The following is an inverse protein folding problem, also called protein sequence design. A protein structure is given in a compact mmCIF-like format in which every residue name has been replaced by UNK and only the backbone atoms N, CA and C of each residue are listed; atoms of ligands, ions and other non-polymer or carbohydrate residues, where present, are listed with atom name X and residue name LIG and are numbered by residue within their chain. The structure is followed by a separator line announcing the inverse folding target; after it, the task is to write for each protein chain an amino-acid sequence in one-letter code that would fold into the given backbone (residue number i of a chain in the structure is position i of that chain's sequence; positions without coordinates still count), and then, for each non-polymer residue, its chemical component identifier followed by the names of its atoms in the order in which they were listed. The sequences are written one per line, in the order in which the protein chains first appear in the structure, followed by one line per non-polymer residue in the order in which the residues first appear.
data_IF_015793028184
#
_entry.id   IF_015793028184
#
_cell.length_a   1.000
_cell.length_b   1.000
_cell.length_c   1.000
_cell.angle_alpha   90.00
_cell.angle_beta   90.00
_cell.angle_gamma   90.00
#
_symmetry.space_group_name_H-M   'P 1'
#
loop_
_entity.id
_entity.type
_entity.pdbx_description
1 polymer ?
#
# COMPACT_ATOMS: atom_id res chain seq x y z
N UNK A 1 -4.28 5.73 7.92
CA UNK A 1 -2.66 5.25 7.21
C UNK A 1 -1.71 6.74 7.13
N UNK A 2 -0.20 6.46 6.76
CA UNK A 2 0.95 6.89 7.24
C UNK A 2 0.84 8.03 5.59
N UNK A 3 0.32 7.88 4.96
CA UNK A 3 1.03 8.70 3.39
C UNK A 3 -0.79 8.29 2.47
N UNK A 4 -0.39 9.50 2.12
CA UNK A 4 -1.65 10.20 0.75
C UNK A 4 -1.28 10.09 -0.12
N UNK A 5 -1.42 10.15 -1.53
CA UNK A 5 -0.30 10.03 -2.92
C UNK A 5 -1.56 10.56 -4.26
N UNK A 6 -1.32 11.45 -4.62
CA UNK A 6 -1.81 11.98 -5.88
C UNK A 6 -0.89 12.00 -7.08
N UNK A 7 -1.57 12.42 -8.06
CA UNK A 7 -0.64 12.89 -9.13
C UNK A 7 1.02 13.68 -8.95
N UNK A 8 0.76 14.32 -8.00
CA UNK A 8 1.54 15.42 -7.87
C UNK A 8 2.26 15.65 -6.41
N UNK A 9 1.27 14.89 -5.64
CA UNK A 9 2.11 15.46 -4.56
C UNK A 9 1.81 13.82 -2.96
N UNK A 10 2.82 14.21 -2.38
CA UNK A 10 2.95 12.91 -1.22
C UNK A 10 2.18 13.95 0.36
N UNK A 11 1.63 13.58 0.78
CA UNK A 11 0.97 14.07 2.37
C UNK A 11 1.52 12.94 2.89
N UNK A 12 2.50 13.47 4.30
CA UNK A 12 2.45 12.28 5.66
C UNK A 12 1.53 12.32 6.53
N UNK A 13 0.47 12.05 6.81
CA UNK A 13 -0.44 12.30 8.04
C UNK A 13 -0.12 11.52 9.64
N UNK A 14 0.75 10.56 9.03
CA UNK A 14 1.35 9.74 10.23
C UNK A 14 2.85 10.05 10.59
N UNK A 15 3.28 9.78 11.30
CA UNK A 15 5.45 9.21 11.63
C UNK A 15 5.17 7.96 11.27
N UNK A 16 6.31 7.14 10.35
CA UNK A 16 6.14 5.89 9.88
C UNK A 16 6.12 4.57 11.08
N UNK A 17 6.48 5.36 12.36
CA UNK A 17 6.79 4.32 13.26
C UNK A 17 4.93 4.39 14.28
N UNK A 18 4.09 5.09 14.25
CA UNK A 18 3.17 5.19 14.86
C UNK A 18 2.08 4.34 14.07
N UNK A 19 1.49 3.36 14.85
CA UNK A 19 0.43 2.34 14.65
C UNK A 19 -1.21 3.12 13.73
N UNK A 20 -1.37 2.90 12.38
CA UNK A 20 -2.22 3.19 11.96
C UNK A 20 -3.39 2.55 11.88
N UNK A 21 -4.48 2.70 11.20
CA UNK A 21 -5.73 2.08 11.59
C UNK A 21 -6.01 1.81 9.35
N UNK A 22 -5.34 0.95 8.68
CA UNK A 22 -5.00 1.04 7.29
C UNK A 22 -5.43 -0.30 6.66
N UNK A 23 -5.51 -1.22 7.41
CA UNK A 23 -5.11 -2.85 7.03
C UNK A 23 -6.56 -3.68 7.38
N UNK A 24 -6.37 -4.36 8.66
CA UNK A 24 -7.02 -5.60 9.58
C UNK A 24 -7.33 -5.21 10.65
N UNK A 25 -7.57 -4.16 11.13
CA UNK A 25 -8.35 -4.02 12.47
C UNK A 25 -7.21 -3.57 13.34
N UNK A 26 -7.30 -4.99 14.41
CA UNK A 26 -6.10 -5.03 15.48
C UNK A 26 -4.87 -5.76 15.27
N UNK A 27 -4.91 -6.46 13.41
CA UNK A 27 -4.44 -7.60 13.24
C UNK A 27 -2.69 -6.94 12.79
N UNK A 28 -1.74 -7.49 12.03
CA UNK A 28 -0.50 -7.39 12.04
C UNK A 28 -0.29 -6.23 11.40
N UNK A 29 -1.05 -6.08 10.02
CA UNK A 29 -1.43 -4.81 9.38
C UNK A 29 -0.89 -3.74 9.62
N UNK A 30 -2.39 -3.62 10.74
CA UNK A 30 -2.61 -2.14 11.69
C UNK A 30 -1.46 -1.99 12.36
N UNK A 31 -0.88 -3.04 13.09
CA UNK A 31 0.25 -2.97 14.04
C UNK A 31 1.96 -2.46 13.65
N UNK A 32 2.28 -3.30 12.56
CA UNK A 32 3.43 -3.30 11.74
C UNK A 32 3.87 -2.79 10.91
N UNK A 33 2.79 -2.31 10.15
CA UNK A 33 2.56 -1.74 8.07
C UNK A 33 2.40 -0.74 8.94
N UNK A 34 3.03 -0.14 7.36
CA UNK A 34 3.11 1.09 6.52
C UNK A 34 2.14 1.49 5.71
N UNK A 35 1.07 2.10 6.36
CA UNK A 35 -0.09 2.32 5.05
C UNK A 35 0.38 3.51 4.19
N UNK A 36 -0.16 3.20 2.96
CA UNK A 36 0.02 4.00 1.47
C UNK A 36 -1.42 3.99 0.87
N UNK A 37 -2.04 5.32 1.13
CA UNK A 37 -3.57 5.47 0.36
C UNK A 37 -3.06 6.12 -1.16
N UNK A 38 -3.73 5.48 -2.24
CA UNK A 38 -3.47 6.20 -3.38
C UNK A 38 -5.27 7.11 -3.42
N UNK A 39 -4.86 8.27 -4.58
CA UNK A 39 -6.13 8.67 -4.60
C UNK A 39 -6.45 8.37 -5.66
N UNK A 40 -8.18 8.12 -6.41
CA UNK A 40 -8.55 7.70 -7.33
C UNK A 40 -9.50 8.85 -8.13
N UNK A 41 -9.29 10.07 -7.34
CA UNK A 41 -10.43 11.31 -7.79
C UNK A 41 -9.79 11.34 -9.32
N UNK A 42 -11.23 12.13 -10.36
CA UNK A 42 -11.41 11.86 -11.76
C UNK A 42 -10.20 12.52 -12.45
N UNK A 43 -9.99 13.92 -11.90
CA UNK A 43 -8.99 14.38 -12.30
C UNK A 43 -7.41 14.61 -11.88
N UNK A 44 -7.26 12.87 -11.56
CA UNK A 44 -5.92 12.39 -10.72
C UNK A 44 -5.59 11.92 -11.96
N UNK A 45 -4.46 11.76 -12.22
CA UNK A 45 -3.68 10.85 -13.27
C UNK A 45 -3.53 9.54 -12.64
N UNK A 46 -4.01 8.29 -12.95
CA UNK A 46 -3.56 7.11 -12.62
C UNK A 46 -2.21 6.57 -12.46
N UNK A 47 -2.02 6.94 -13.30
CA UNK A 47 -0.62 6.50 -14.12
C UNK A 47 0.88 7.23 -13.23
N UNK A 48 0.64 8.79 -13.28
CA UNK A 48 1.57 9.55 -12.07
C UNK A 48 1.14 8.94 -10.56
N UNK A 49 0.16 8.59 -10.14
CA UNK A 49 0.11 8.20 -8.67
C UNK A 49 0.59 7.17 -8.67
N UNK A 50 0.36 6.07 -9.34
CA UNK A 50 0.94 4.61 -9.56
C UNK A 50 2.77 4.97 -9.36
N UNK A 51 3.19 5.57 -10.15
CA UNK A 51 4.73 6.24 -10.20
C UNK A 51 5.05 6.85 -8.87
N UNK A 52 4.48 7.95 -8.96
CA UNK A 52 4.97 8.58 -7.34
C UNK A 52 4.52 6.97 -6.31
N UNK A 53 3.46 6.91 -6.23
CA UNK A 53 3.58 5.50 -4.86
C UNK A 53 4.78 4.59 -5.17
N UNK A 54 5.19 4.03 -6.34
CA UNK A 54 6.23 3.24 -6.51
C UNK A 54 7.66 3.77 -6.07
N UNK A 55 7.94 5.16 -6.07
CA UNK A 55 9.15 5.83 -5.95
C UNK A 55 9.15 6.23 -4.16
N UNK A 56 7.75 6.79 -3.56
CA UNK A 56 7.62 6.77 -2.04
C UNK A 56 7.74 5.19 -1.41
N UNK A 57 7.27 3.87 -2.15
CA UNK A 57 7.41 2.67 -1.39
C UNK A 57 9.13 2.00 -1.52
N UNK A 58 9.70 2.66 -2.47
CA UNK A 58 11.61 2.53 -2.58
C UNK A 58 12.10 2.75 -1.65
N UNK A 59 11.99 4.25 -1.57
CA UNK A 59 12.41 5.22 -0.52
C UNK A 59 12.21 4.59 0.51
N UNK A 60 10.76 4.17 1.28
CA UNK A 60 10.26 3.64 2.49
C UNK A 60 11.46 2.44 2.83
N UNK A 61 11.57 1.60 2.06
CA UNK A 61 11.84 0.45 1.78
C UNK A 61 13.53 0.14 2.13
N UNK A 62 14.36 1.24 1.55
CA UNK A 62 15.71 1.80 2.01
C UNK A 62 15.79 2.62 3.33
N UNK A 63 14.90 3.15 3.58
CA UNK A 63 15.02 3.66 4.75
C UNK A 63 14.70 3.05 6.48
N UNK A 64 13.57 1.99 5.54
CA UNK A 64 13.39 0.69 6.98
C UNK A 64 13.75 -0.45 6.59
N UNK A 65 14.86 -0.64 6.13
CA UNK A 65 15.32 -2.06 4.94
C UNK A 65 14.50 -3.24 5.02
N UNK A 66 13.25 -2.76 3.96
CA UNK A 66 12.06 -3.34 4.09
C UNK A 66 12.03 -4.72 2.49
N UNK A 67 11.52 -5.91 2.81
CA UNK A 67 12.38 -6.66 1.35
C UNK A 67 11.29 -6.14 0.34
N UNK A 68 11.42 -6.37 -1.02
CA UNK A 68 10.27 -6.64 -1.70
C UNK A 68 9.04 -7.15 -1.50
N UNK A 69 9.18 -8.43 -1.06
CA UNK A 69 8.31 -9.20 -0.48
C UNK A 69 7.23 -9.35 0.52
N UNK A 70 7.35 -8.28 1.09
CA UNK A 70 7.05 -7.23 2.29
C UNK A 70 6.24 -5.98 1.70
N UNK A 71 6.27 -6.24 0.56
CA UNK A 71 5.30 -4.73 -0.43
C UNK A 71 3.58 -5.71 -0.77
N UNK A 72 2.81 -5.19 -0.17
CA UNK A 72 1.51 -6.13 -0.17
C UNK A 72 0.74 -5.03 -0.45
N UNK A 73 -0.74 -5.06 -1.42
CA UNK A 73 -1.39 -4.78 -1.36
C UNK A 73 -2.56 -5.08 0.42
N UNK A 74 -3.35 -3.70 0.00
CA UNK A 74 -4.04 -3.63 1.26
C UNK A 74 -5.21 -5.55 1.44
N UNK A 75 -5.59 -6.16 -0.11
CA UNK A 75 -6.22 -7.57 -0.12
C UNK A 75 -5.16 -8.14 0.94
N UNK A 76 -4.15 -8.23 0.62
CA UNK A 76 -3.23 -9.09 1.79
C UNK A 76 -3.37 -9.35 2.59
N UNK A 77 -4.44 -8.64 3.57
CA UNK A 77 -4.81 -8.78 5.00
C UNK A 77 -6.03 -9.13 5.26
N UNK A 78 -6.15 -10.26 6.16
CA UNK A 78 -7.59 -10.47 6.49
C UNK A 78 -7.79 -10.02 7.83
N UNK A 79 -9.49 -9.12 7.87
CA UNK A 79 -9.97 -8.51 8.63
C UNK A 79 -10.94 -9.28 9.73
N UNK A 80 -10.34 -9.09 10.95
CA UNK A 80 -10.51 -9.58 11.66
C UNK A 80 -11.33 -8.95 12.76
N UNK A 81 -13.09 -8.87 12.91
CA UNK A 81 -13.14 -7.93 13.72
C UNK A 81 -13.09 -8.24 15.30
N UNK A 82 -13.13 -6.86 15.85
CA UNK A 82 -12.88 -7.19 17.03
C UNK A 82 -13.84 -7.89 18.31
N UNK A 83 -14.86 -7.26 17.71
CA UNK A 83 -15.79 -7.84 18.25
C UNK A 83 -16.15 -9.09 18.97
N UNK A 84 -16.87 -9.94 17.57
CA UNK A 84 -16.86 -11.43 17.43
C UNK A 84 -15.95 -12.44 16.75
N UNK A 85 -14.72 -11.59 16.45
CA UNK A 85 -13.74 -12.09 15.76
C UNK A 85 -13.87 -13.00 14.63
N UNK A 86 -15.48 -12.34 13.50
CA UNK A 86 -15.25 -12.31 12.36
C UNK A 86 -15.02 -11.81 11.76
N UNK A 87 -14.47 -12.87 10.52
CA UNK A 87 -13.23 -12.42 9.01
C UNK A 87 -14.54 -12.24 8.28
N UNK A 88 -13.86 -10.87 8.08
CA UNK A 88 -14.66 -9.74 7.19
C UNK A 88 -14.57 -9.90 5.77
N UNK A 89 -13.41 -10.83 5.17
CA UNK A 89 -12.56 -11.01 4.08
C UNK A 89 -11.66 -10.22 3.84
N UNK A 90 -10.84 -10.52 2.45
CA UNK A 90 -9.74 -9.39 2.57
C UNK A 90 -10.66 -8.36 1.21
N UNK A 91 -10.17 -7.29 1.63
CA UNK A 91 -10.18 -6.02 0.12
C UNK A 91 -9.89 -5.81 -0.80
N UNK A 92 -11.13 -5.53 -1.79
CA UNK A 92 -10.48 -5.24 -3.19
C UNK A 92 -9.48 -3.87 -3.51
N UNK A 93 -8.80 -4.13 -2.64
CA UNK A 93 -7.53 -2.47 -2.26
C UNK A 93 -6.51 -2.93 -2.66
N UNK A 94 -5.66 -2.39 -3.55
CA UNK A 94 -6.10 -1.31 -4.38
C UNK A 94 -6.48 -2.29 -6.18
N UNK A 95 -7.92 -1.46 -6.11
CA UNK A 95 -8.56 -2.49 -7.22
C UNK A 95 -7.68 -2.26 -8.80
N UNK A 96 -7.56 -1.18 -8.59
CA UNK A 96 -6.80 -0.28 -10.46
C UNK A 96 -5.52 -1.35 -10.22
N UNK A 97 -4.86 -2.26 -9.17
CA UNK A 97 -3.56 -3.25 -9.63
C UNK A 97 -3.66 -4.50 -8.84
N UNK A 98 -5.07 -4.84 -8.65
CA UNK A 98 -5.19 -6.07 -8.89
C UNK A 98 -5.58 -7.06 -10.42
N UNK A 99 -6.13 -7.53 -10.22
CA UNK A 99 -6.79 -8.31 -11.75
C UNK A 99 -7.82 -9.32 -11.16
N UNK A 100 -9.30 -9.06 -11.33
CA UNK A 100 -10.29 -9.85 -11.17
C UNK A 100 -10.19 -9.82 -9.63
N UNK A 101 -10.03 -8.67 -8.84
CA UNK A 101 -9.25 -8.63 -7.17
C UNK A 101 -8.59 -9.60 -6.37
N UNK A 102 -7.64 -9.79 -7.12
CA UNK A 102 -6.53 -10.52 -6.79
C UNK A 102 -5.44 -9.95 -7.08
N UNK A 103 -4.20 -9.94 -6.59
CA UNK A 103 -2.86 -10.10 -7.08
C UNK A 103 -2.26 -10.77 -8.34
N UNK A 104 -1.76 -10.43 -9.07
CA UNK A 104 -1.67 -11.00 -10.56
C UNK A 104 -0.58 -10.39 -11.16
N UNK A 105 -0.69 -10.36 -12.72
CA UNK A 105 0.14 -9.38 -13.81
C UNK A 105 0.52 -7.89 -13.47
N UNK A 106 -0.77 -7.71 -13.10
CA UNK A 106 -0.83 -6.26 -12.81
C UNK A 106 0.05 -5.45 -11.29
N UNK A 107 -0.15 -6.30 -10.53
CA UNK A 107 1.08 -6.19 -9.16
C UNK A 107 2.37 -6.50 -9.58
N UNK A 108 2.65 -7.64 -10.19
CA UNK A 108 3.83 -7.73 -10.25
C UNK A 108 4.37 -6.64 -10.94
N UNK A 109 3.63 -6.52 -12.17
CA UNK A 109 4.12 -4.55 -12.77
C UNK A 109 4.40 -3.67 -11.51
N UNK A 110 3.54 -3.53 -10.96
CA UNK A 110 3.98 -2.54 -10.24
C UNK A 110 5.28 -2.74 -8.85
N UNK A 111 5.44 -3.99 -8.35
CA UNK A 111 6.55 -4.18 -7.46
C UNK A 111 7.85 -4.41 -8.88
N UNK A 112 7.41 -4.87 -9.82
CA UNK A 112 8.62 -4.29 -10.72
C UNK A 112 9.25 -2.84 -10.75
N UNK A 113 8.19 -1.98 -10.72
CA UNK A 113 8.49 -0.48 -10.86
C UNK A 113 9.66 -0.24 -9.78
N UNK A 114 8.64 -0.54 -8.41
CA UNK A 114 9.29 -0.53 -7.28
C UNK A 114 10.62 -1.30 -6.93
N UNK A 115 11.32 -2.14 -7.46
CA UNK A 115 12.22 -2.93 -7.55
C UNK A 115 13.34 -1.86 -8.77
N UNK A 116 13.01 -1.10 -9.92
CA UNK A 116 13.64 -0.25 -10.72
C UNK A 116 14.09 1.08 -9.56
N UNK A 117 13.00 1.65 -8.87
CA UNK A 117 13.56 2.75 -8.09
C UNK A 117 14.05 2.12 -7.12
N UNK A 118 13.67 1.40 -6.48
CA UNK A 118 15.00 1.02 -5.24
C UNK A 118 16.40 1.08 -5.71
N UNK A 119 16.57 0.24 -6.68
CA UNK A 119 17.83 0.58 -7.84
C UNK A 119 18.80 1.17 -7.69
N UNK A 120 18.38 2.29 -7.18
CA UNK A 120 18.46 4.05 -7.40
C UNK A 120 18.89 4.17 -5.84
N UNK A 121 18.63 3.36 -4.96
CA UNK A 121 19.40 3.84 -3.78
C UNK A 121 20.75 3.03 -3.10
#
# INVERSE_FOLDING_TARGET
WHYTVDDHSIYQSLPDHVQGQHADYEGPGNRYSIGIEMCENRDNSRSRTIDQTARLTASLMAKHNIPLRRIVPHYHWKRIRYDDRKNMGQKDCPHFLLDNGKPGRTWKSFLQKVRQYRAQY
#
